data_IF_721464334411
#
_entry.id   IF_721464334411
#
_cell.length_a   1.000
_cell.length_b   1.000
_cell.length_c   1.000
_cell.angle_alpha   90.00
_cell.angle_beta   90.00
_cell.angle_gamma   90.00
#
_symmetry.space_group_name_H-M   'P 1'
#
loop_
_entity.id
_entity.type
_entity.pdbx_description
1 polymer ?
#
# COMPACT_ATOMS: atom_id res chain seq x y z
N UNK A 1 38.91 22.30 -0.02
CA UNK A 1 38.04 20.97 0.73
C UNK A 1 36.30 21.08 0.96
N UNK A 2 35.78 22.78 0.21
CA UNK A 2 33.99 22.74 0.64
C UNK A 2 33.65 22.37 -0.68
N UNK A 3 34.07 22.08 -1.54
CA UNK A 3 33.73 21.91 -2.76
C UNK A 3 33.92 20.76 -2.86
N UNK A 4 33.95 19.97 -2.12
CA UNK A 4 33.89 17.87 -2.36
C UNK A 4 32.48 17.66 -1.13
N UNK A 5 32.48 18.80 -0.10
CA UNK A 5 31.70 18.80 1.02
C UNK A 5 30.05 19.16 0.63
N UNK A 6 30.84 20.07 -0.17
CA UNK A 6 29.21 20.36 -0.44
C UNK A 6 28.30 19.42 -1.55
N UNK A 7 29.77 19.09 -2.60
CA UNK A 7 28.98 18.28 -3.68
C UNK A 7 28.43 16.54 -2.66
N UNK A 8 29.28 16.06 -1.87
CA UNK A 8 28.67 14.78 -1.26
C UNK A 8 27.13 15.33 -0.50
N UNK A 9 27.25 16.62 0.52
CA UNK A 9 25.77 17.12 0.92
C UNK A 9 24.87 16.55 -0.66
N UNK A 10 24.93 17.46 -1.25
CA UNK A 10 24.41 17.35 -2.92
C UNK A 10 23.74 16.10 -3.27
N UNK A 11 24.98 15.01 -3.38
CA UNK A 11 24.26 13.83 -3.25
C UNK A 11 23.43 12.98 -2.22
N UNK A 12 23.89 13.56 -1.09
CA UNK A 12 22.74 12.39 -0.62
C UNK A 12 21.38 13.64 -0.53
N UNK A 13 21.17 14.54 -0.58
CA UNK A 13 19.98 15.45 -0.57
C UNK A 13 19.32 14.68 -1.76
N UNK A 14 19.61 14.27 -2.97
CA UNK A 14 19.18 13.82 -3.99
C UNK A 14 18.93 12.82 -3.99
N UNK A 15 19.64 11.74 -3.26
CA UNK A 15 19.13 10.69 -2.98
C UNK A 15 18.35 10.67 -2.01
N UNK A 16 18.03 11.06 -0.63
CA UNK A 16 17.13 10.92 0.19
C UNK A 16 15.62 11.28 -0.50
N UNK A 17 15.48 12.66 -1.80
CA UNK A 17 14.38 12.56 -2.40
C UNK A 17 13.90 11.32 -3.01
N UNK A 18 15.37 10.80 -3.89
CA UNK A 18 14.90 9.39 -4.35
C UNK A 18 14.30 8.01 -3.37
N UNK A 19 14.51 8.37 -2.03
CA UNK A 19 14.10 7.22 -1.59
C UNK A 19 12.63 7.53 -0.80
N UNK A 20 12.38 8.72 -1.03
CA UNK A 20 10.59 8.85 -0.64
C UNK A 20 10.03 8.42 -1.90
N UNK A 21 9.78 7.10 -1.73
CA UNK A 21 8.53 6.55 -2.48
C UNK A 21 7.08 6.86 -2.24
N UNK A 22 6.43 6.56 -3.24
CA UNK A 22 4.54 7.02 -2.92
C UNK A 22 4.08 6.06 -1.73
N UNK A 23 3.49 6.98 -0.83
CA UNK A 23 2.81 6.51 0.33
C UNK A 23 1.00 7.00 0.00
N UNK A 24 0.03 5.84 0.68
CA UNK A 24 -1.11 6.03 0.69
C UNK A 24 -1.67 6.40 2.16
N UNK A 25 -2.23 7.65 1.97
CA UNK A 25 -2.56 7.99 2.94
C UNK A 25 -4.29 7.59 3.57
N UNK A 26 -4.71 7.25 4.57
CA UNK A 26 -5.75 7.03 4.93
C UNK A 26 -6.40 7.85 6.48
N UNK A 27 -6.87 8.56 6.20
CA UNK A 27 -6.97 9.80 6.94
C UNK A 27 -5.77 10.18 7.84
N UNK A 28 -5.37 9.70 9.42
CA UNK A 28 -4.07 9.98 9.71
C UNK A 28 -2.76 9.12 9.74
N UNK A 29 -3.62 8.18 9.13
CA UNK A 29 -2.80 6.39 8.91
C UNK A 29 -1.70 6.86 7.49
N UNK A 30 -0.48 6.71 7.49
CA UNK A 30 0.21 6.73 5.98
C UNK A 30 0.93 5.18 6.14
N UNK A 31 0.99 4.40 4.78
CA UNK A 31 1.42 3.53 4.38
C UNK A 31 2.31 3.44 3.22
N UNK A 32 3.08 2.94 3.10
CA UNK A 32 4.44 2.77 1.88
C UNK A 32 3.64 2.04 0.75
N UNK A 33 3.35 2.77 -0.13
CA UNK A 33 2.89 1.82 -1.48
C UNK A 33 3.18 0.39 -1.40
N UNK A 34 4.64 0.24 -1.18
CA UNK A 34 5.02 -1.50 -1.41
C UNK A 34 4.56 -2.27 -0.37
N UNK A 35 4.07 -1.78 0.87
CA UNK A 35 3.58 -2.32 1.42
C UNK A 35 1.72 -2.65 1.37
N UNK A 36 1.77 -1.64 0.64
CA UNK A 36 -0.12 -1.59 0.23
C UNK A 36 0.26 -3.19 -0.65
N UNK A 37 0.64 -2.50 -1.46
CA UNK A 37 1.06 -3.76 -2.83
C UNK A 37 1.07 -5.16 -2.50
N UNK A 38 1.65 -5.57 -0.94
CA UNK A 38 1.60 -6.89 -0.55
C UNK A 38 -0.29 -7.43 -0.62
N UNK A 39 -0.69 -6.33 -0.19
CA UNK A 39 -2.29 -6.76 0.63
C UNK A 39 -2.41 -7.91 -0.64
N UNK A 40 -2.55 -7.56 -1.86
CA UNK A 40 -2.75 -8.48 -3.38
C UNK A 40 -2.41 -10.00 -3.10
N UNK A 41 -0.95 -10.30 -2.83
CA UNK A 41 -0.75 -11.37 -2.57
C UNK A 41 -1.41 -12.58 -1.65
N UNK A 42 -1.98 -11.89 -0.28
CA UNK A 42 -2.68 -12.32 0.99
C UNK A 42 -4.27 -13.10 0.32
N UNK A 43 -4.73 -12.52 -1.16
CA UNK A 43 -5.86 -13.33 -1.57
C UNK A 43 -5.42 -13.85 -2.55
N UNK A 44 -4.71 -13.89 -3.25
CA UNK A 44 -4.13 -15.11 -3.97
C UNK A 44 -3.96 -16.18 -3.66
N UNK A 45 -3.60 -16.30 -1.87
CA UNK A 45 -3.50 -17.71 -1.17
C UNK A 45 -4.83 -18.05 -0.39
N UNK A 46 -5.92 -17.40 -0.99
CA UNK A 46 -6.97 -17.95 -0.22
C UNK A 46 -8.09 -17.84 -1.38
N UNK A 47 -8.29 -17.62 -2.54
CA UNK A 47 -8.75 -18.11 -3.70
C UNK A 47 -7.71 -19.52 -4.57
N UNK A 48 -8.51 -20.52 -4.24
CA UNK A 48 -7.57 -21.27 -5.42
C UNK A 48 -7.94 -20.93 -6.81
N UNK A 49 -7.04 -20.91 -7.79
CA UNK A 49 -6.77 -20.36 -9.11
C UNK A 49 -8.13 -20.83 -10.25
N UNK A 50 -9.64 -20.41 -9.91
CA UNK A 50 -10.62 -20.75 -10.61
C UNK A 50 -10.41 -19.31 -11.93
N UNK A 51 -9.82 -20.47 -12.95
CA UNK A 51 -9.68 -20.12 -14.40
C UNK A 51 -11.36 -19.70 -14.72
N UNK A 52 -11.89 -18.37 -14.35
CA UNK A 52 -12.77 -18.39 -15.23
C UNK A 52 -12.74 -16.83 -15.66
N UNK A 53 -12.40 -16.93 -17.46
CA UNK A 53 -12.88 -15.96 -18.17
C UNK A 53 -14.12 -14.68 -18.05
N UNK A 54 -13.92 -14.12 -16.82
CA UNK A 54 -14.85 -13.05 -16.43
C UNK A 54 -14.21 -11.61 -15.74
N UNK A 55 -13.68 -11.68 -17.36
CA UNK A 55 -13.50 -9.71 -17.04
C UNK A 55 -14.83 -8.98 -16.79
N UNK A 56 -15.04 -8.37 -15.77
CA UNK A 56 -16.00 -7.31 -16.21
C UNK A 56 -16.98 -7.38 -15.08
N UNK A 57 -16.84 -8.25 -13.68
CA UNK A 57 -17.90 -8.08 -12.53
C UNK A 57 -17.41 -7.12 -11.31
N UNK A 58 -17.62 -6.45 -10.67
CA UNK A 58 -17.41 -5.95 -9.64
C UNK A 58 -17.10 -6.86 -8.99
N UNK A 59 -16.32 -7.69 -8.45
CA UNK A 59 -16.14 -9.33 -7.04
C UNK A 59 -16.91 -7.89 -6.21
N UNK A 60 -17.70 -7.71 -5.88
CA UNK A 60 -17.73 -7.33 -4.31
C UNK A 60 -16.41 -8.12 -3.52
N UNK A 61 -15.77 -7.45 -3.20
CA UNK A 61 -14.15 -8.05 -2.48
C UNK A 61 -15.31 -8.64 -1.18
N UNK A 62 -15.08 -9.78 -1.20
CA UNK A 62 -15.47 -10.90 0.12
C UNK A 62 -14.89 -10.47 1.13
N UNK A 63 -15.36 -9.99 2.55
CA UNK A 63 -14.52 -9.12 3.59
C UNK A 63 -13.64 -9.83 4.38
N UNK A 64 -12.01 -9.67 3.42
CA UNK A 64 -11.02 -10.60 4.13
C UNK A 64 -10.70 -9.57 5.08
N UNK A 65 -10.89 -8.48 5.67
CA UNK A 65 -10.15 -7.51 6.55
C UNK A 65 -10.35 -8.44 7.65
N UNK A 66 -11.74 -8.59 8.20
CA UNK A 66 -11.58 -9.12 9.55
C UNK A 66 -10.86 -10.62 9.84
N UNK A 67 -10.24 -11.43 8.81
CA UNK A 67 -9.26 -12.75 8.93
C UNK A 67 -7.59 -11.92 8.90
N UNK A 68 -8.00 -10.45 8.31
CA UNK A 68 -6.26 -10.05 7.98
C UNK A 68 -5.83 -9.50 9.30
N UNK A 69 -6.58 -8.71 10.16
CA UNK A 69 -6.73 -8.65 11.37
C UNK A 69 -6.30 -9.99 12.31
N UNK A 70 -7.17 -10.78 12.23
CA UNK A 70 -6.98 -12.04 13.47
C UNK A 70 -5.15 -12.83 12.80
N UNK A 71 -5.00 -12.23 11.60
CA UNK A 71 -4.20 -13.36 11.33
C UNK A 71 -2.55 -12.23 10.91
N UNK A 72 -2.28 -11.53 12.20
CA UNK A 72 -1.28 -10.50 12.27
C UNK A 72 0.03 -10.95 11.22
N UNK A 73 0.78 -12.54 11.28
CA UNK A 73 1.50 -12.56 10.92
C UNK A 73 1.62 -12.75 8.76
N UNK A 74 0.62 -12.67 8.63
CA UNK A 74 0.09 -12.44 7.19
C UNK A 74 0.36 -10.99 6.72
N UNK A 75 0.24 -10.24 7.57
CA UNK A 75 -0.20 -8.12 7.66
C UNK A 75 0.94 -8.07 7.53
N UNK A 76 1.84 -7.02 6.63
CA UNK A 76 2.92 -6.42 6.75
C UNK A 76 3.11 -5.35 7.67
N UNK A 77 3.75 -5.15 8.59
CA UNK A 77 4.34 -4.29 9.66
C UNK A 77 3.68 -3.28 9.53
N UNK A 78 3.82 -2.68 8.44
CA UNK A 78 3.47 -1.26 8.49
C UNK A 78 1.61 -1.20 8.66
N UNK A 79 1.17 -2.07 8.43
CA UNK A 79 0.15 -2.26 8.39
C UNK A 79 -0.64 -2.81 9.19
N UNK A 80 -0.11 -3.15 10.49
CA UNK A 80 -0.39 -3.67 11.60
C UNK A 80 -1.72 -2.79 12.42
N UNK A 81 -1.13 -1.46 12.51
CA UNK A 81 -2.10 -0.24 13.33
C UNK A 81 -3.19 -0.01 12.50
N UNK A 82 -3.41 -0.57 11.57
CA UNK A 82 -4.94 -0.75 11.07
C UNK A 82 -6.21 -1.37 11.47
N UNK A 83 -5.56 -2.26 12.37
CA UNK A 83 -6.27 -3.32 12.98
C UNK A 83 -6.49 -3.03 14.64
N UNK A 84 -6.22 -2.03 14.97
CA UNK A 84 -6.43 -1.09 15.92
C UNK A 84 -7.60 -0.01 16.07
N UNK A 85 -8.10 0.29 14.95
CA UNK A 85 -8.38 1.39 14.61
C UNK A 85 -9.90 0.84 14.97
N UNK A 86 -11.15 1.45 14.76
CA UNK A 86 -12.55 0.59 14.85
C UNK A 86 -13.06 0.70 13.44
N UNK A 87 -12.71 1.45 12.48
CA UNK A 87 -12.95 1.14 11.32
C UNK A 87 -12.25 0.05 10.52
N UNK A 88 -11.39 -0.63 10.64
CA UNK A 88 -10.26 -0.82 10.03
C UNK A 88 -10.81 -1.99 9.13
N UNK A 89 -11.79 -2.82 9.12
CA UNK A 89 -12.52 -3.26 8.14
C UNK A 89 -12.47 -2.53 6.59
N UNK A 90 -13.01 -1.07 6.45
CA UNK A 90 -13.38 -0.24 5.66
C UNK A 90 -11.74 0.39 5.48
N UNK A 91 -11.07 0.63 6.64
CA UNK A 91 -9.79 0.75 5.80
C UNK A 91 -8.99 -0.33 4.99
N UNK A 92 -8.99 -1.43 5.50
CA UNK A 92 -8.18 -2.49 4.44
C UNK A 92 -8.94 -2.72 3.62
N UNK A 93 -10.33 -2.65 3.40
CA UNK A 93 -11.23 -2.91 2.12
C UNK A 93 -10.28 -1.73 0.72
N UNK A 94 -10.54 -0.36 1.16
CA UNK A 94 -9.75 0.90 0.73
C UNK A 94 -8.44 0.26 0.25
N UNK A 95 -7.55 0.06 1.17
CA UNK A 95 -5.95 -0.78 0.65
C UNK A 95 -5.57 -1.64 -0.05
N UNK A 96 -6.69 -2.21 -0.26
CA UNK A 96 -6.91 -3.75 -1.00
C UNK A 96 -7.70 -3.19 -2.77
N UNK A 97 -8.64 -2.28 -2.66
CA UNK A 97 -8.80 -1.57 -3.55
C UNK A 97 -7.28 -1.22 -4.97
N UNK A 98 -6.95 -0.35 -3.69
CA UNK A 98 -5.26 0.68 -4.10
C UNK A 98 -4.22 -0.55 -4.34
N UNK A 99 -4.07 -1.75 -3.95
CA UNK A 99 -3.46 -2.76 -3.98
C UNK A 99 -3.63 -3.50 -5.39
N UNK A 100 -5.22 -3.70 -5.33
CA UNK A 100 -5.31 -4.75 -6.79
C UNK A 100 -4.53 -3.65 -8.15
N UNK A 101 -4.85 -2.41 -8.01
CA UNK A 101 -4.18 -1.47 -9.11
C UNK A 101 -3.24 -0.01 -8.40
N UNK A 102 -2.51 -0.61 -8.48
CA UNK A 102 -0.98 0.27 -7.50
C UNK A 102 -1.00 1.34 -8.35
N UNK A 103 -0.85 1.34 -9.55
CA UNK A 103 -0.73 2.47 -10.89
C UNK A 103 -1.15 3.84 -10.01
N UNK A 104 -2.48 3.49 -10.12
CA UNK A 104 -3.45 4.82 -10.10
C UNK A 104 -2.00 5.60 -8.35
N UNK A 105 -2.15 5.05 -7.59
CA UNK A 105 -0.75 5.58 -6.45
C UNK A 105 0.41 6.55 -7.26
N UNK A 106 0.75 5.36 -8.31
CA UNK A 106 2.36 5.50 -8.67
C UNK A 106 2.05 6.62 -9.97
N UNK A 107 1.09 7.05 -10.51
CA UNK A 107 0.73 8.59 -11.14
C UNK A 107 0.10 9.33 -10.51
N UNK A 108 0.12 9.13 -9.00
CA UNK A 108 -0.55 9.67 -8.18
C UNK A 108 -1.86 10.92 -8.71
N UNK A 109 -2.81 9.85 -9.28
CA UNK A 109 -4.45 9.57 -9.53
C UNK A 109 -5.23 10.66 -8.64
N UNK A 110 -4.87 9.80 -7.92
CA UNK A 110 -5.72 9.94 -6.25
C UNK A 110 -5.24 10.59 -5.13
N UNK A 111 -5.89 11.56 -4.41
CA UNK A 111 -5.04 12.49 -3.11
C UNK A 111 -5.43 11.83 -1.96
N UNK A 112 -5.49 10.41 -2.12
CA UNK A 112 -4.98 9.24 -1.21
C UNK A 112 -3.32 9.23 -1.57
N UNK A 113 -3.01 9.17 -2.23
CA UNK A 113 -1.65 9.11 -2.89
C UNK A 113 -0.58 10.12 -2.46
N UNK A 114 0.28 10.35 -1.92
CA UNK A 114 1.48 10.82 -1.59
C UNK A 114 2.69 10.81 -1.40
N UNK A 115 3.75 11.68 -1.85
CA UNK A 115 5.00 11.43 -1.79
C UNK A 115 5.45 11.44 -3.73
N UNK A 116 4.65 11.87 -4.23
CA UNK A 116 4.35 12.68 -5.52
C UNK A 116 4.60 14.11 -5.24
#
# INVERSE_FOLDING_TARGET
MNACVLSVLCLLGALAVLVEGVTVQDGDLSFPLESVKKLKGLREVQEPRLVSHKKFAPRLLQPVAPQLCSSHSALPEALRPVCEKPNAEEILQRLEAIAQDPNTCEICAYAACTGC
#
